data_IF_050690509891
#
_entry.id   IF_050690509891
#
_cell.length_a   1.000
_cell.length_b   1.000
_cell.length_c   1.000
_cell.angle_alpha   90.00
_cell.angle_beta   90.00
_cell.angle_gamma   90.00
#
_symmetry.space_group_name_H-M   'P 1'
#
loop_
_entity.id
_entity.type
_entity.pdbx_description
1 polymer ?
#
# COMPACT_ATOMS: atom_id res chain seq x y z
N UNK A 1 43.17 36.43 -27.36
CA UNK A 1 43.27 37.16 -25.84
C UNK A 1 42.52 36.73 -24.96
N UNK A 2 41.85 36.74 -23.45
CA UNK A 2 42.61 36.20 -22.67
C UNK A 2 42.29 36.14 -21.72
N UNK A 3 42.30 34.80 -20.88
CA UNK A 3 41.62 34.82 -19.33
C UNK A 3 41.88 35.74 -18.68
N UNK A 4 41.10 35.93 -17.45
CA UNK A 4 41.56 36.03 -16.11
C UNK A 4 41.30 34.35 -15.55
N UNK A 5 41.98 33.53 -15.18
CA UNK A 5 41.93 32.27 -13.97
C UNK A 5 42.24 33.57 -12.67
N UNK A 6 40.99 32.67 -11.40
CA UNK A 6 41.96 32.52 -10.29
C UNK A 6 41.26 31.21 -9.05
N UNK A 7 41.93 30.55 -8.61
CA UNK A 7 41.96 29.41 -7.94
C UNK A 7 41.98 29.59 -6.38
N UNK A 8 41.69 28.50 -5.41
CA UNK A 8 42.01 28.79 -4.08
C UNK A 8 40.69 29.31 -3.40
N UNK A 9 40.48 27.88 -2.29
CA UNK A 9 41.32 26.76 -1.85
C UNK A 9 39.92 25.88 -0.43
N UNK A 10 40.69 24.97 -0.53
CA UNK A 10 39.76 24.35 0.14
C UNK A 10 39.95 24.34 1.93
N UNK A 11 39.31 23.94 3.08
CA UNK A 11 39.51 24.01 4.21
C UNK A 11 38.91 23.34 5.02
N UNK A 12 39.01 21.58 5.67
CA UNK A 12 37.97 21.17 5.91
C UNK A 12 37.90 21.64 7.78
N UNK A 13 36.80 21.22 8.05
CA UNK A 13 36.22 21.33 9.46
C UNK A 13 35.68 20.33 9.68
N UNK A 14 35.57 19.43 10.17
CA UNK A 14 34.94 18.28 10.85
C UNK A 14 34.06 18.72 11.90
N UNK A 15 32.70 18.37 12.48
CA UNK A 15 31.61 18.32 13.22
C UNK A 15 31.39 16.94 14.11
N UNK A 16 32.15 17.40 15.28
CA UNK A 16 31.94 15.70 15.53
C UNK A 16 30.68 15.53 16.80
N UNK A 17 29.95 14.63 15.85
CA UNK A 17 28.50 13.94 16.92
C UNK A 17 28.94 12.90 17.72
N UNK A 18 28.39 13.25 19.14
CA UNK A 18 28.95 12.00 20.09
C UNK A 18 28.11 11.50 20.07
N UNK A 19 28.71 9.96 20.24
CA UNK A 19 27.97 8.78 20.39
C UNK A 19 27.29 8.23 21.78
N UNK A 20 25.52 8.23 22.31
CA UNK A 20 25.49 7.91 23.53
C UNK A 20 25.74 6.26 23.83
N UNK A 21 25.87 6.13 25.00
CA UNK A 21 26.22 4.90 26.00
C UNK A 21 25.39 3.77 25.66
N UNK A 22 24.87 2.60 24.68
CA UNK A 22 23.97 1.13 25.00
C UNK A 22 24.81 0.77 25.81
N UNK A 23 23.78 0.88 27.23
CA UNK A 23 23.88 -0.20 28.12
C UNK A 23 23.76 -1.30 28.20
N UNK A 24 24.29 -2.77 28.48
CA UNK A 24 24.03 -3.96 27.98
C UNK A 24 24.12 -4.77 29.74
N UNK A 25 23.03 -4.75 30.16
CA UNK A 25 22.33 -5.94 31.22
C UNK A 25 21.18 -6.63 30.80
N UNK A 26 21.05 -7.60 31.24
CA UNK A 26 20.13 -8.95 31.05
C UNK A 26 19.71 -9.56 32.64
N UNK A 27 18.18 -10.02 32.85
CA UNK A 27 18.13 -10.97 33.73
C UNK A 27 16.88 -11.09 33.68
N UNK A 28 16.31 -12.65 34.03
CA UNK A 28 15.27 -12.73 34.78
C UNK A 28 13.71 -12.19 35.03
N UNK A 29 12.97 -12.89 34.15
CA UNK A 29 11.71 -13.34 34.38
C UNK A 29 11.51 -15.15 35.03
N UNK A 30 11.57 -15.06 36.06
CA UNK A 30 10.91 -16.39 37.21
C UNK A 30 10.03 -16.95 36.50
N UNK A 31 9.83 -18.24 37.06
CA UNK A 31 8.72 -18.88 37.38
C UNK A 31 8.46 -19.18 38.96
N UNK A 32 7.20 -19.23 39.26
CA UNK A 32 6.90 -19.49 41.05
C UNK A 32 7.55 -20.91 41.40
N UNK A 33 7.75 -20.61 42.58
CA UNK A 33 7.16 -22.15 43.61
C UNK A 33 5.97 -22.28 43.69
N UNK A 34 5.62 -23.71 43.67
CA UNK A 34 4.79 -24.32 44.67
C UNK A 34 4.98 -25.07 45.72
N UNK A 35 4.84 -25.54 46.75
CA UNK A 35 5.31 -26.43 47.87
C UNK A 35 4.47 -27.57 48.04
N UNK A 36 5.09 -28.64 48.22
CA UNK A 36 4.44 -29.35 49.50
C UNK A 36 5.86 -30.30 49.99
N UNK A 37 5.63 -30.85 51.51
CA UNK A 37 6.22 -31.56 52.44
C UNK A 37 6.18 -32.76 51.66
N UNK A 38 6.97 -33.84 52.49
CA UNK A 38 7.11 -34.89 53.68
C UNK A 38 8.26 -35.41 54.12
N UNK A 39 8.49 -35.69 55.41
CA UNK A 39 9.26 -37.01 56.11
C UNK A 39 10.03 -38.23 56.33
N UNK A 40 11.57 -37.89 56.37
CA UNK A 40 11.63 -38.32 57.77
C UNK A 40 11.88 -40.34 57.80
N UNK A 41 12.75 -40.87 58.31
CA UNK A 41 13.54 -40.54 59.21
C UNK A 41 14.46 -42.06 59.31
N UNK A 42 15.24 -42.93 59.97
CA UNK A 42 16.47 -41.82 61.05
C UNK A 42 17.82 -42.74 61.29
N UNK A 43 18.72 -42.67 62.17
CA UNK A 43 19.60 -43.27 63.04
C UNK A 43 20.08 -44.51 62.92
N UNK A 44 21.30 -45.24 64.00
CA UNK A 44 22.13 -44.39 64.43
C UNK A 44 23.60 -44.89 64.15
N UNK A 45 24.67 -44.84 64.89
CA UNK A 45 26.37 -44.75 64.76
C UNK A 45 26.85 -45.26 66.11
N UNK A 46 27.87 -46.12 66.07
CA UNK A 46 28.56 -46.54 67.07
C UNK A 46 29.87 -46.71 66.70
N UNK A 47 30.70 -47.35 67.00
CA UNK A 47 31.83 -46.48 68.07
C UNK A 47 33.37 -45.88 67.87
N UNK A 48 33.72 -45.37 68.76
CA UNK A 48 35.26 -44.88 68.58
C UNK A 48 36.59 -45.76 69.04
N UNK A 49 38.04 -45.37 69.29
CA UNK A 49 38.46 -44.30 69.01
C UNK A 49 39.94 -44.13 67.97
N UNK A 50 40.77 -43.55 67.94
CA UNK A 50 41.83 -43.15 67.35
C UNK A 50 43.08 -43.52 68.35
N UNK A 51 44.79 -43.67 68.18
CA UNK A 51 45.46 -42.72 67.80
C UNK A 51 46.17 -42.31 66.51
N UNK A 52 47.06 -41.54 66.74
CA UNK A 52 47.94 -40.77 64.79
C UNK A 52 49.52 -42.02 65.10
N UNK A 53 49.46 -42.02 64.30
CA UNK A 53 51.18 -42.16 63.50
C UNK A 53 51.69 -41.86 62.14
N UNK A 54 52.52 -41.46 61.79
CA UNK A 54 53.36 -40.48 60.63
C UNK A 54 53.21 -41.15 59.27
N UNK A 55 52.79 -40.24 58.56
CA UNK A 55 54.04 -40.42 57.12
C UNK A 55 54.23 -41.43 56.56
N UNK A 56 54.21 -42.37 55.31
CA UNK A 56 54.61 -42.03 54.20
C UNK A 56 54.01 -42.66 52.95
N UNK A 57 54.07 -42.00 51.67
CA UNK A 57 53.98 -41.89 50.16
C UNK A 57 53.21 -43.37 49.81
N UNK A 58 52.11 -43.21 49.40
CA UNK A 58 51.58 -43.42 48.29
C UNK A 58 50.82 -43.05 47.35
N UNK A 59 51.06 -42.78 45.92
CA UNK A 59 50.13 -42.39 44.87
C UNK A 59 48.45 -43.27 44.93
N UNK A 60 47.51 -42.95 45.41
CA UNK A 60 46.26 -43.20 44.96
C UNK A 60 45.62 -42.78 43.66
N UNK A 61 45.41 -43.87 42.71
CA UNK A 61 45.47 -43.67 41.17
C UNK A 61 44.09 -42.89 40.88
N UNK A 62 44.08 -41.69 40.25
CA UNK A 62 43.22 -41.96 39.37
C UNK A 62 41.82 -42.55 38.39
N UNK A 63 40.82 -43.15 39.23
CA UNK A 63 39.80 -43.75 38.93
C UNK A 63 39.49 -43.34 36.85
N UNK A 64 39.69 -44.44 35.61
CA UNK A 64 40.06 -43.71 34.50
C UNK A 64 38.28 -43.63 34.69
N UNK A 65 38.01 -42.35 33.71
CA UNK A 65 36.77 -42.37 32.93
C UNK A 65 36.65 -43.26 31.90
N UNK A 66 35.58 -43.62 31.98
CA UNK A 66 35.02 -44.50 30.52
C UNK A 66 35.36 -44.01 29.26
N UNK A 67 36.45 -44.36 28.63
CA UNK A 67 36.74 -43.87 27.43
C UNK A 67 35.60 -43.89 26.25
N UNK A 68 34.90 -43.10 24.94
CA UNK A 68 33.78 -43.21 24.39
C UNK A 68 34.39 -44.16 23.87
N UNK A 69 33.85 -45.99 23.71
CA UNK A 69 34.07 -46.72 23.17
C UNK A 69 33.42 -46.42 21.87
N UNK A 70 34.48 -45.85 20.55
CA UNK A 70 33.93 -46.01 19.37
C UNK A 70 33.51 -47.61 18.79
N UNK A 71 32.19 -47.69 18.61
CA UNK A 71 31.59 -48.89 17.79
C UNK A 71 31.75 -48.63 16.77
N UNK A 72 32.95 -50.15 16.29
CA UNK A 72 33.37 -49.95 15.29
C UNK A 72 32.51 -51.02 14.67
N UNK A 73 31.86 -51.34 13.66
CA UNK A 73 30.68 -51.83 12.79
C UNK A 73 32.06 -52.74 11.86
N UNK A 74 32.02 -53.65 11.72
CA UNK A 74 32.93 -54.73 10.88
C UNK A 74 32.15 -55.00 9.85
N UNK A 75 32.59 -54.36 8.32
CA UNK A 75 31.86 -54.59 7.43
C UNK A 75 32.30 -56.03 6.74
N UNK A 76 31.84 -57.13 6.40
CA UNK A 76 32.40 -58.39 5.17
C UNK A 76 32.45 -57.64 4.03
N UNK A 77 31.67 -56.64 3.67
CA UNK A 77 32.01 -56.00 1.71
C UNK A 77 31.83 -55.05 1.84
N UNK A 78 32.77 -55.10 0.82
CA UNK A 78 33.22 -53.20 0.04
C UNK A 78 32.13 -52.16 0.33
N UNK A 79 33.06 -50.96 1.03
CA UNK A 79 31.81 -49.68 0.80
C UNK A 79 31.00 -49.80 -0.59
N UNK A 80 29.45 -49.75 -0.22
CA UNK A 80 28.83 -49.84 -1.80
C UNK A 80 28.89 -48.49 -1.85
N UNK A 81 29.76 -48.52 -3.52
CA UNK A 81 30.09 -46.82 -4.05
C UNK A 81 28.88 -46.65 -5.33
N UNK A 82 28.04 -45.62 -5.27
CA UNK A 82 27.33 -45.48 -6.24
C UNK A 82 27.78 -45.69 -7.77
N UNK A 83 26.42 -46.22 -8.21
CA UNK A 83 26.96 -46.43 -9.91
C UNK A 83 27.28 -45.33 -10.39
N UNK A 84 27.74 -45.87 -11.31
CA UNK A 84 28.75 -44.50 -12.26
C UNK A 84 27.63 -43.92 -13.34
N UNK A 85 26.14 -44.82 -13.32
CA UNK A 85 25.01 -44.08 -13.96
C UNK A 85 24.24 -43.16 -13.09
N UNK A 86 24.29 -43.33 -11.49
CA UNK A 86 23.20 -42.94 -11.01
C UNK A 86 22.84 -41.84 -11.14
N UNK A 87 23.75 -40.92 -11.12
CA UNK A 87 22.98 -39.32 -11.22
C UNK A 87 22.17 -38.82 -12.50
N UNK A 88 23.19 -39.66 -13.92
CA UNK A 88 22.61 -39.34 -15.20
C UNK A 88 20.78 -40.12 -15.29
N UNK A 89 20.88 -40.96 -14.71
CA UNK A 89 19.52 -41.66 -14.67
C UNK A 89 18.09 -41.29 -13.69
N UNK A 90 18.90 -40.69 -12.68
CA UNK A 90 17.66 -39.88 -11.55
C UNK A 90 17.35 -38.70 -12.13
N UNK A 91 18.20 -37.88 -12.32
CA UNK A 91 18.22 -36.30 -13.51
C UNK A 91 17.08 -36.72 -15.15
N UNK A 92 17.67 -37.88 -15.78
CA UNK A 92 16.50 -38.31 -16.89
C UNK A 92 15.35 -38.48 -16.59
N UNK A 93 15.27 -39.07 -15.21
CA UNK A 93 13.55 -39.30 -14.50
C UNK A 93 13.17 -37.95 -14.13
N UNK A 94 13.64 -37.31 -13.22
CA UNK A 94 13.34 -35.47 -12.65
C UNK A 94 13.05 -35.08 -13.53
N UNK A 95 14.10 -34.94 -14.80
CA UNK A 95 13.51 -34.11 -16.23
C UNK A 95 12.26 -34.77 -16.78
N UNK A 96 12.22 -35.60 -17.08
CA UNK A 96 10.61 -36.20 -17.85
C UNK A 96 9.61 -36.04 -17.24
N UNK A 97 9.68 -36.28 -16.00
CA UNK A 97 8.49 -35.41 -14.90
C UNK A 97 8.55 -33.76 -14.62
N UNK A 98 9.25 -32.99 -15.20
CA UNK A 98 9.37 -31.67 -15.37
C UNK A 98 8.83 -31.53 -16.68
N UNK A 99 9.31 -32.06 -17.55
CA UNK A 99 8.66 -31.47 -18.75
C UNK A 99 7.47 -32.23 -18.86
N UNK A 100 6.85 -33.38 -18.36
CA UNK A 100 5.49 -33.68 -18.77
C UNK A 100 4.68 -32.81 -17.52
N UNK A 101 5.57 -32.08 -16.48
CA UNK A 101 4.57 -30.69 -16.15
C UNK A 101 4.13 -29.59 -16.84
N UNK A 102 5.85 -28.86 -17.24
CA UNK A 102 5.09 -28.02 -18.38
C UNK A 102 4.32 -28.24 -19.22
N UNK A 103 4.91 -29.53 -19.79
CA UNK A 103 3.90 -29.66 -21.14
C UNK A 103 2.05 -29.77 -21.01
N UNK A 104 1.45 -29.95 -19.33
CA UNK A 104 0.47 -30.73 -19.09
C UNK A 104 0.04 -32.10 -19.57
N UNK A 105 0.90 -32.89 -19.36
CA UNK A 105 0.74 -34.10 -19.74
C UNK A 105 0.86 -35.04 -18.21
N UNK A 106 0.14 -36.13 -18.07
CA UNK A 106 0.58 -37.17 -16.57
C UNK A 106 1.81 -37.68 -16.80
N UNK A 107 1.88 -37.06 -15.62
CA UNK A 107 3.58 -37.88 -14.52
C UNK A 107 3.57 -39.39 -14.95
N UNK A 108 4.16 -39.97 -15.59
CA UNK A 108 4.93 -41.67 -15.81
C UNK A 108 5.28 -41.56 -14.46
N UNK A 109 5.65 -41.53 -13.32
CA UNK A 109 6.29 -41.97 -12.39
C UNK A 109 5.54 -41.30 -11.12
N UNK A 110 5.81 -41.94 -10.35
CA UNK A 110 4.88 -41.38 -8.86
C UNK A 110 5.66 -40.65 -7.95
N UNK A 111 4.58 -39.59 -7.64
CA UNK A 111 5.07 -38.21 -6.46
C UNK A 111 6.37 -38.95 -5.58
N UNK A 112 6.17 -39.86 -5.26
CA UNK A 112 6.66 -40.04 -3.51
C UNK A 112 7.88 -40.38 -4.27
N UNK A 113 8.27 -41.64 -5.06
CA UNK A 113 9.64 -41.98 -5.99
C UNK A 113 9.96 -41.09 -6.91
N UNK A 114 9.68 -39.85 -6.81
CA UNK A 114 10.32 -38.42 -7.52
C UNK A 114 11.25 -37.39 -6.25
N UNK A 115 10.19 -37.41 -5.39
CA UNK A 115 10.45 -36.79 -4.37
C UNK A 115 11.81 -37.87 -3.30
N UNK A 116 11.72 -38.74 -3.84
CA UNK A 116 12.82 -39.74 -2.74
C UNK A 116 14.08 -39.67 -4.12
N UNK A 117 13.71 -39.39 -5.14
CA UNK A 117 14.73 -39.14 -6.32
C UNK A 117 15.62 -37.96 -5.99
N UNK A 118 14.78 -36.97 -5.32
CA UNK A 118 15.49 -35.48 -5.20
C UNK A 118 16.34 -35.94 -4.00
N UNK A 119 15.47 -36.52 -3.03
CA UNK A 119 16.72 -36.50 -1.68
C UNK A 119 17.77 -37.34 -1.51
N UNK A 120 17.60 -38.02 -2.25
CA UNK A 120 18.52 -39.43 -2.83
C UNK A 120 20.13 -38.72 -3.40
N UNK A 121 19.45 -37.38 -4.09
CA UNK A 121 20.71 -36.79 -5.12
C UNK A 121 21.05 -35.34 -3.83
N UNK A 122 20.44 -35.18 -2.97
CA UNK A 122 21.26 -34.27 -1.74
C UNK A 122 21.59 -34.56 -0.71
N UNK A 123 21.30 -36.10 -0.77
CA UNK A 123 22.00 -37.19 0.24
C UNK A 123 23.36 -37.21 -0.09
N UNK A 124 23.53 -37.36 -1.54
CA UNK A 124 25.00 -37.62 -2.31
C UNK A 124 25.86 -36.20 -2.44
N UNK A 125 25.30 -34.72 -2.27
CA UNK A 125 26.11 -33.96 -2.09
C UNK A 125 26.11 -33.25 -3.47
N UNK A 126 24.47 -33.22 -4.99
CA UNK A 126 24.79 -33.25 -5.55
C UNK A 126 23.67 -31.74 -6.15
N UNK A 127 22.78 -31.63 -5.15
CA UNK A 127 22.08 -30.36 -4.72
C UNK A 127 22.22 -29.10 -5.66
N UNK A 128 23.54 -28.41 -5.91
CA UNK A 128 23.68 -27.30 -6.28
C UNK A 128 23.38 -27.60 -7.96
N UNK A 129 24.46 -29.15 -8.51
CA UNK A 129 24.10 -29.05 -9.69
C UNK A 129 22.53 -29.28 -10.34
N UNK A 130 21.71 -30.32 -9.53
CA UNK A 130 20.10 -30.34 -9.14
C UNK A 130 19.69 -28.84 -9.70
N UNK A 131 19.87 -27.87 -8.48
CA UNK A 131 19.22 -26.81 -8.97
C UNK A 131 19.28 -26.43 -10.02
N UNK A 132 20.48 -26.13 -10.66
CA UNK A 132 21.10 -25.32 -11.76
C UNK A 132 20.40 -26.26 -13.08
N UNK A 133 20.51 -27.82 -13.18
CA UNK A 133 19.37 -27.92 -13.63
C UNK A 133 18.19 -28.02 -14.18
N UNK A 134 17.34 -28.17 -12.57
CA UNK A 134 16.06 -27.47 -12.91
C UNK A 134 15.48 -26.27 -13.43
N UNK A 135 16.70 -25.06 -12.62
CA UNK A 135 16.43 -23.72 -13.26
C UNK A 135 16.62 -23.39 -14.95
N UNK A 136 17.68 -25.02 -15.72
CA UNK A 136 17.88 -24.39 -17.29
C UNK A 136 16.29 -25.13 -17.73
N UNK A 137 15.84 -26.52 -17.06
CA UNK A 137 14.28 -26.76 -17.64
C UNK A 137 13.85 -25.48 -17.70
N UNK A 138 13.48 -25.22 -16.51
CA UNK A 138 12.47 -24.48 -16.17
C UNK A 138 12.89 -23.18 -17.27
N UNK A 139 13.30 -22.71 -17.28
CA UNK A 139 13.88 -21.39 -17.67
C UNK A 139 13.94 -22.08 -19.75
N UNK A 140 14.10 -22.79 -20.00
CA UNK A 140 13.71 -23.03 -21.48
C UNK A 140 12.49 -22.94 -21.96
N UNK A 141 11.43 -24.25 -21.02
CA UNK A 141 9.86 -23.89 -21.28
C UNK A 141 9.30 -22.44 -20.72
N UNK A 142 9.73 -21.91 -19.84
CA UNK A 142 8.82 -20.28 -19.42
C UNK A 142 9.16 -19.53 -21.02
N UNK A 143 10.44 -19.33 -21.26
CA UNK A 143 10.93 -18.83 -22.73
C UNK A 143 10.04 -19.09 -23.84
N UNK A 144 10.10 -20.13 -23.72
CA UNK A 144 8.78 -20.93 -24.87
C UNK A 144 7.36 -20.48 -24.99
N UNK A 145 6.76 -20.51 -23.76
CA UNK A 145 5.52 -20.42 -23.13
C UNK A 145 5.35 -18.59 -23.48
N UNK A 146 6.31 -17.70 -23.16
CA UNK A 146 5.92 -16.31 -23.11
C UNK A 146 6.21 -16.30 -24.94
N UNK A 147 7.17 -16.72 -25.67
CA UNK A 147 7.08 -16.51 -27.31
C UNK A 147 6.11 -16.91 -28.01
N UNK A 148 5.10 -17.54 -27.24
CA UNK A 148 3.89 -17.97 -27.99
C UNK A 148 3.01 -16.78 -27.59
N UNK A 149 3.30 -16.05 -27.14
CA UNK A 149 2.37 -14.52 -27.35
C UNK A 149 2.26 -13.85 -28.11
N UNK A 150 3.58 -13.50 -28.47
CA UNK A 150 4.81 -12.26 -29.18
C UNK A 150 3.50 -12.32 -30.87
N UNK A 151 3.40 -11.70 -31.47
CA UNK A 151 3.12 -11.44 -32.75
C UNK A 151 1.43 -11.75 -32.70
N UNK A 152 0.55 -11.99 -31.22
CA UNK A 152 -0.71 -12.67 -31.72
C UNK A 152 -1.44 -11.67 -32.03
N UNK A 153 -2.57 -11.41 -33.23
CA UNK A 153 -2.77 -10.48 -33.16
C UNK A 153 -4.39 -10.93 -32.94
N UNK A 154 -4.84 -10.76 -31.77
CA UNK A 154 -6.09 -11.36 -30.98
C UNK A 154 -6.35 -9.69 -30.55
N UNK A 155 -7.81 -9.29 -30.05
CA UNK A 155 -8.39 -8.39 -29.29
C UNK A 155 -7.86 -8.26 -28.15
N UNK A 156 -7.75 -7.34 -27.83
CA UNK A 156 -6.75 -7.08 -26.09
C UNK A 156 -7.62 -7.54 -24.99
N UNK A 157 -8.52 -7.47 -24.85
CA UNK A 157 -9.42 -8.62 -23.84
C UNK A 157 -8.99 -10.39 -24.08
N UNK A 158 -9.17 -11.18 -25.08
CA UNK A 158 -8.70 -12.45 -25.41
C UNK A 158 -6.58 -12.12 -24.99
N UNK A 159 -6.23 -11.49 -25.50
CA UNK A 159 -4.65 -11.15 -25.08
C UNK A 159 -4.71 -11.41 -23.81
N UNK A 160 -5.21 -10.51 -23.10
CA UNK A 160 -5.17 -10.58 -21.49
C UNK A 160 -5.56 -12.14 -21.05
N UNK A 161 -6.15 -12.57 -21.52
CA UNK A 161 -7.07 -13.51 -20.88
C UNK A 161 -5.82 -14.72 -21.60
N UNK A 162 -4.90 -14.67 -22.47
CA UNK A 162 -4.13 -15.38 -22.95
C UNK A 162 -3.10 -15.22 -21.82
N UNK A 163 -2.58 -14.14 -21.54
CA UNK A 163 -1.19 -14.08 -20.63
C UNK A 163 -1.67 -14.35 -19.09
N UNK A 164 -3.03 -14.66 -18.69
CA UNK A 164 -3.55 -14.93 -17.30
C UNK A 164 -3.10 -16.47 -17.74
N UNK A 165 -3.49 -16.67 -18.50
CA UNK A 165 -3.72 -18.49 -18.01
C UNK A 165 -2.14 -18.59 -18.46
N UNK A 166 -1.26 -18.33 -19.17
CA UNK A 166 -0.02 -18.28 -19.28
C UNK A 166 0.67 -18.11 -18.06
N UNK A 167 0.12 -17.35 -17.18
CA UNK A 167 0.95 -17.11 -15.68
C UNK A 167 0.12 -17.84 -14.23
N UNK A 168 -1.25 -18.32 -15.46
CA UNK A 168 -1.65 -19.61 -14.15
C UNK A 168 -1.08 -20.75 -14.36
N UNK A 169 -1.16 -21.26 -15.36
CA UNK A 169 -0.53 -22.32 -15.96
C UNK A 169 0.79 -22.77 -15.22
N UNK A 170 1.84 -21.66 -15.55
CA UNK A 170 3.17 -21.38 -14.63
C UNK A 170 3.28 -21.50 -13.62
N UNK A 171 2.08 -21.01 -12.66
CA UNK A 171 2.37 -20.86 -11.37
C UNK A 171 1.65 -22.57 -10.32
N UNK A 172 1.08 -23.36 -11.56
CA UNK A 172 0.65 -24.21 -10.95
C UNK A 172 2.06 -25.48 -11.20
N UNK A 173 2.59 -25.18 -12.44
CA UNK A 173 3.54 -26.15 -12.99
C UNK A 173 4.93 -25.74 -11.78
N UNK A 174 5.30 -24.65 -11.61
CA UNK A 174 5.83 -24.31 -10.56
C UNK A 174 5.75 -24.66 -8.82
N UNK A 175 4.77 -25.01 -8.83
CA UNK A 175 3.74 -25.28 -7.26
C UNK A 175 3.91 -27.22 -7.18
N UNK A 176 4.00 -27.38 -8.38
CA UNK A 176 4.42 -29.02 -8.40
C UNK A 176 5.72 -29.78 -8.45
N UNK A 177 6.63 -28.79 -9.29
CA UNK A 177 8.21 -28.95 -9.24
C UNK A 177 8.73 -28.81 -8.38
N UNK A 178 7.97 -27.65 -7.28
CA UNK A 178 8.30 -27.26 -5.93
C UNK A 178 8.21 -28.27 -5.02
N UNK A 179 6.92 -29.27 -4.77
CA UNK A 179 6.47 -30.27 -4.45
C UNK A 179 7.34 -31.67 -4.47
N UNK A 180 7.89 -31.39 -5.82
CA UNK A 180 8.51 -32.80 -6.50
C UNK A 180 10.14 -32.69 -5.43
N UNK A 181 10.84 -31.51 -5.40
CA UNK A 181 11.66 -30.70 -5.05
C UNK A 181 12.18 -30.29 -3.71
N UNK A 182 10.99 -30.58 -3.17
CA UNK A 182 10.85 -30.42 -1.44
C UNK A 182 11.75 -30.24 -0.75
N UNK A 183 12.76 -31.70 -0.59
CA UNK A 183 13.45 -31.66 0.04
C UNK A 183 15.16 -30.65 -0.04
N UNK A 184 14.83 -30.49 -1.42
CA UNK A 184 15.98 -29.44 -2.27
C UNK A 184 16.53 -27.61 -1.52
N UNK A 185 14.63 -27.00 -1.91
CA UNK A 185 13.93 -26.17 -1.31
C UNK A 185 14.30 -26.17 0.55
N UNK A 186 14.19 -27.00 0.83
CA UNK A 186 13.82 -27.48 2.38
C UNK A 186 15.82 -27.45 3.20
N UNK A 187 16.25 -28.03 2.56
CA UNK A 187 17.27 -28.56 3.33
C UNK A 187 18.68 -27.41 2.24
N UNK A 188 18.71 -27.49 1.15
CA UNK A 188 19.70 -26.76 0.31
C UNK A 188 19.54 -25.46 0.38
N UNK A 189 18.78 -24.91 -0.23
CA UNK A 189 18.31 -23.29 -0.36
C UNK A 189 18.04 -22.77 1.07
N UNK A 190 17.23 -23.36 2.23
CA UNK A 190 17.35 -22.43 3.98
C UNK A 190 19.13 -22.69 4.00
N UNK A 191 20.01 -23.44 3.72
CA UNK A 191 21.01 -23.60 4.29
C UNK A 191 21.83 -22.74 3.44
N UNK A 192 21.81 -22.19 2.31
CA UNK A 192 22.48 -20.92 1.29
C UNK A 192 21.87 -19.82 0.98
N UNK A 193 22.17 -19.08 1.83
CA UNK A 193 21.74 -17.55 2.00
C UNK A 193 21.55 -16.48 0.53
N UNK A 194 22.46 -17.51 0.16
CA UNK A 194 22.99 -16.60 -1.60
C UNK A 194 21.95 -17.32 -2.90
N UNK A 195 21.13 -18.49 -2.72
CA UNK A 195 20.61 -18.87 -3.39
C UNK A 195 18.68 -19.11 -3.29
N UNK A 196 18.17 -18.32 -4.34
CA UNK A 196 17.07 -18.14 -4.05
C UNK A 196 15.76 -19.71 -3.81
N UNK A 197 14.70 -19.46 -3.32
CA UNK A 197 13.74 -20.62 -3.45
C UNK A 197 13.32 -20.85 -4.71
N UNK A 198 13.09 -22.35 -5.16
CA UNK A 198 12.73 -22.33 -6.72
C UNK A 198 11.43 -21.88 -7.07
N UNK A 199 10.42 -21.32 -6.12
CA UNK A 199 9.75 -20.10 -6.80
C UNK A 199 10.03 -18.68 -7.00
N UNK A 200 10.91 -17.97 -6.15
CA UNK A 200 11.42 -16.80 -6.45
C UNK A 200 12.56 -17.70 -7.38
N UNK A 201 13.03 -18.10 -7.56
CA UNK A 201 13.64 -18.63 -8.96
C UNK A 201 12.95 -18.80 -10.32
N UNK A 202 11.76 -19.55 -10.08
CA UNK A 202 10.40 -19.51 -11.31
C UNK A 202 9.95 -17.99 -11.65
N UNK A 203 9.82 -17.38 -10.67
CA UNK A 203 9.62 -15.54 -11.08
C UNK A 203 10.88 -14.80 -11.29
N UNK A 204 12.19 -14.86 -11.21
CA UNK A 204 13.10 -14.42 -11.73
C UNK A 204 13.30 -14.32 -13.47
N UNK A 205 12.83 -15.93 -13.43
CA UNK A 205 13.31 -16.57 -14.70
C UNK A 205 12.03 -15.91 -15.75
N UNK A 206 10.70 -15.45 -15.47
CA UNK A 206 9.24 -15.17 -16.01
C UNK A 206 9.84 -13.96 -16.07
N UNK A 207 10.10 -13.07 -15.17
CA UNK A 207 10.13 -11.46 -15.51
C UNK A 207 11.51 -11.25 -16.60
N UNK A 208 12.31 -11.99 -15.97
CA UNK A 208 13.39 -11.68 -17.27
C UNK A 208 13.11 -11.75 -18.51
N UNK A 209 12.21 -13.29 -18.94
CA UNK A 209 11.51 -13.47 -20.05
C UNK A 209 10.79 -12.49 -20.81
N UNK A 210 9.40 -11.89 -19.84
CA UNK A 210 8.82 -11.16 -20.25
C UNK A 210 9.30 -9.67 -20.65
N UNK A 211 10.17 -9.18 -19.75
CA UNK A 211 11.05 -7.58 -20.39
C UNK A 211 11.37 -7.89 -21.42
N UNK A 212 12.26 -9.21 -21.80
CA UNK A 212 12.76 -9.26 -22.80
C UNK A 212 11.93 -9.89 -24.01
N UNK A 213 10.22 -10.21 -23.96
CA UNK A 213 9.64 -9.68 -24.76
C UNK A 213 8.33 -8.70 -24.32
N UNK A 214 9.46 -7.67 -24.36
CA UNK A 214 8.49 -6.32 -24.61
C UNK A 214 7.11 -6.09 -24.85
N UNK A 215 6.95 -6.55 -26.22
CA UNK A 215 5.67 -6.30 -27.15
C UNK A 215 4.71 -7.00 -26.14
N UNK A 216 4.92 -8.49 -25.22
CA UNK A 216 3.74 -8.48 -24.12
C UNK A 216 3.86 -7.98 -23.11
N UNK A 217 4.49 -7.59 -22.51
CA UNK A 217 4.29 -6.57 -21.68
C UNK A 217 3.34 -5.42 -21.89
N UNK A 218 4.03 -4.70 -22.50
CA UNK A 218 3.47 -3.10 -23.12
C UNK A 218 2.61 -3.45 -23.56
N UNK A 219 1.74 -4.77 -24.29
CA UNK A 219 0.10 -4.66 -24.60
C UNK A 219 -0.57 -4.98 -23.93
N UNK A 220 0.27 -6.03 -22.60
CA UNK A 220 -0.59 -6.41 -21.44
C UNK A 220 -0.69 -4.94 -20.58
N UNK A 221 0.14 -4.12 -20.43
CA UNK A 221 -0.22 -2.69 -19.60
C UNK A 221 -1.21 -2.10 -20.52
N UNK A 222 -1.19 -1.71 -21.97
CA UNK A 222 -1.77 -1.35 -22.71
C UNK A 222 -3.28 -1.97 -22.66
N UNK A 223 -3.69 -2.85 -22.67
CA UNK A 223 -4.86 -3.92 -22.85
C UNK A 223 -5.73 -3.24 -21.03
N UNK A 224 -4.80 -3.68 -19.81
CA UNK A 224 -5.15 -3.45 -18.80
C UNK A 224 -5.30 -2.16 -18.39
N UNK A 225 -4.73 -0.70 -19.19
CA UNK A 225 -5.48 0.69 -19.02
C UNK A 225 -6.61 0.78 -19.73
N UNK A 226 -7.05 0.48 -21.48
CA UNK A 226 -7.77 0.57 -21.47
C UNK A 226 -9.32 -0.04 -20.80
N UNK A 227 -8.74 -1.31 -20.41
CA UNK A 227 -9.82 -2.18 -19.47
C UNK A 227 -10.40 -0.78 -18.21
N UNK A 228 -9.31 -0.08 -17.52
CA UNK A 228 -9.78 0.42 -16.55
C UNK A 228 -10.30 1.98 -16.94
N UNK A 229 -10.57 2.61 -18.07
CA UNK A 229 -10.82 3.44 -18.95
C UNK A 229 -12.21 3.62 -19.37
N UNK A 230 -12.30 1.86 -19.97
CA UNK A 230 -14.00 1.38 -20.34
C UNK A 230 -14.70 1.66 -18.74
N UNK A 231 -13.90 0.76 -17.64
CA UNK A 231 -14.79 0.88 -16.38
C UNK A 231 -15.42 2.49 -16.37
N UNK A 232 -13.98 3.60 -16.38
CA UNK A 232 -14.55 4.72 -15.67
C UNK A 232 -15.65 5.11 -16.54
N UNK A 233 -15.89 5.11 -17.98
CA UNK A 233 -17.29 5.36 -19.02
C UNK A 233 -18.27 4.35 -18.62
N UNK A 234 -18.58 3.46 -17.97
CA UNK A 234 -19.13 2.76 -17.70
C UNK A 234 -19.38 1.43 -18.27
N UNK A 235 -19.14 0.95 -19.44
CA UNK A 235 -18.72 -0.18 -19.58
C UNK A 235 -18.35 -1.61 -18.74
N UNK A 236 -19.35 -2.60 -18.40
CA UNK A 236 -18.81 -3.92 -17.76
C UNK A 236 -17.46 -4.42 -18.25
N UNK A 237 -16.56 -4.50 -17.27
CA UNK A 237 -15.08 -5.43 -17.05
C UNK A 237 -14.89 -6.50 -16.63
N UNK A 238 -13.90 -7.18 -16.95
CA UNK A 238 -13.59 -8.67 -16.14
C UNK A 238 -12.51 -7.76 -15.07
N UNK A 239 -13.36 -7.33 -13.91
CA UNK A 239 -12.50 -7.36 -12.53
C UNK A 239 -11.68 -8.34 -12.36
N UNK A 240 -11.54 -9.78 -12.45
CA UNK A 240 -11.46 -10.70 -12.19
C UNK A 240 -9.95 -11.03 -12.69
N UNK A 241 -9.98 -10.91 -14.18
CA UNK A 241 -8.80 -10.63 -15.36
C UNK A 241 -7.95 -9.54 -14.71
N UNK A 242 -8.61 -8.37 -14.48
CA UNK A 242 -7.81 -7.27 -13.86
C UNK A 242 -6.61 -7.49 -12.46
N UNK A 243 -7.54 -8.32 -11.51
CA UNK A 243 -7.30 -8.44 -10.55
C UNK A 243 -5.59 -9.45 -10.26
N UNK A 244 -5.91 -10.90 -11.07
CA UNK A 244 -5.06 -11.45 -11.26
C UNK A 244 -3.76 -10.94 -12.44
N UNK A 245 -4.04 -10.40 -13.21
CA UNK A 245 -3.15 -9.90 -13.90
C UNK A 245 -2.12 -8.65 -13.46
N UNK A 246 -2.73 -7.63 -12.33
CA UNK A 246 -1.94 -6.65 -11.50
C UNK A 246 -1.47 -7.44 -10.45
N UNK A 247 -2.22 -8.99 -10.07
CA UNK A 247 -1.50 -9.53 -8.66
C UNK A 247 0.08 -9.95 -9.81
N UNK A 248 0.18 -10.70 -10.73
CA UNK A 248 1.14 -11.10 -11.53
C UNK A 248 2.35 -9.98 -11.39
N UNK A 249 1.49 -8.80 -11.81
CA UNK A 249 3.06 -7.64 -11.94
C UNK A 249 3.67 -7.39 -10.54
N UNK A 250 2.60 -7.68 -9.50
CA UNK A 250 3.09 -7.39 -7.83
C UNK A 250 4.22 -8.32 -7.89
N UNK A 251 3.66 -9.99 -8.21
CA UNK A 251 4.75 -11.12 -7.75
C UNK A 251 5.92 -11.04 -8.47
N UNK A 252 5.58 -10.33 -9.50
CA UNK A 252 7.23 -10.12 -10.79
C UNK A 252 7.90 -9.36 -10.01
N UNK A 253 7.34 -8.46 -9.31
CA UNK A 253 7.73 -6.93 -8.91
C UNK A 253 8.51 -6.10 -9.45
N UNK A 254 7.43 -5.57 -10.85
CA UNK A 254 7.40 -4.92 -12.10
C UNK A 254 6.18 -3.55 -11.74
N UNK A 255 5.09 -4.32 -11.18
CA UNK A 255 4.19 -3.20 -10.75
C UNK A 255 4.40 -1.56 -11.22
N UNK A 256 4.90 -1.27 -10.25
CA UNK A 256 5.06 0.39 -10.15
C UNK A 256 5.90 0.71 -11.28
N UNK A 257 6.65 0.20 -11.55
CA UNK A 257 7.61 0.33 -12.99
C UNK A 257 6.31 0.39 -14.19
N UNK A 258 6.06 -0.45 -14.61
CA UNK A 258 5.80 -1.04 -15.70
C UNK A 258 4.14 -1.02 -15.76
N UNK A 259 3.45 -0.43 -14.93
CA UNK A 259 1.67 -0.05 -14.86
C UNK A 259 1.33 1.05 -13.82
N UNK A 260 2.24 0.70 -12.82
CA UNK A 260 1.50 2.27 -12.10
C UNK A 260 1.97 3.47 -12.29
N UNK A 261 3.07 4.17 -12.85
CA UNK A 261 3.44 5.32 -13.59
C UNK A 261 2.82 5.54 -14.65
N UNK A 262 2.15 4.89 -16.04
CA UNK A 262 1.44 5.19 -17.11
C UNK A 262 0.22 4.84 -16.52
N UNK A 263 -0.31 4.33 -15.24
CA UNK A 263 -1.60 4.55 -15.19
C UNK A 263 -1.87 5.75 -14.34
N UNK A 264 -1.27 6.28 -13.11
CA UNK A 264 -1.23 7.45 -13.01
C UNK A 264 -1.09 8.69 -14.16
N UNK A 265 -0.56 8.60 -14.99
CA UNK A 265 -0.50 9.65 -16.51
C UNK A 265 -1.66 9.74 -17.35
N UNK A 266 -2.42 8.72 -17.56
CA UNK A 266 -3.60 8.03 -18.19
C UNK A 266 -4.89 8.40 -17.46
N UNK A 267 -4.61 8.43 -16.16
CA UNK A 267 -5.53 9.10 -15.04
C UNK A 267 -5.54 10.59 -14.92
N UNK A 268 -4.48 10.94 -14.83
CA UNK A 268 -4.24 12.39 -14.97
C UNK A 268 -4.96 12.83 -16.03
N UNK A 269 -4.58 12.72 -17.22
CA UNK A 269 -4.81 12.92 -18.71
C UNK A 269 -6.84 12.86 -19.06
N UNK A 270 -7.25 11.52 -18.26
CA UNK A 270 -8.61 11.11 -18.27
C UNK A 270 -9.38 12.44 -17.19
N UNK A 271 -8.55 12.46 -16.52
CA UNK A 271 -9.64 13.47 -15.04
C UNK A 271 -9.36 14.81 -15.36
N UNK A 272 -8.78 15.44 -16.12
CA UNK A 272 -7.80 16.59 -16.61
C UNK A 272 -9.23 17.10 -18.06
N UNK A 273 -9.30 15.54 -18.80
CA UNK A 273 -10.36 16.16 -19.93
C UNK A 273 -11.83 16.25 -19.21
N UNK A 274 -12.17 15.11 -18.49
CA UNK A 274 -13.45 15.32 -17.70
C UNK A 274 -13.97 16.34 -17.02
N UNK A 275 -12.81 16.79 -16.33
CA UNK A 275 -13.21 17.99 -15.61
C UNK A 275 -13.55 19.14 -16.49
N UNK A 276 -12.52 19.59 -17.19
CA UNK A 276 -12.97 20.24 -17.87
C UNK A 276 -14.36 20.08 -18.61
N UNK A 277 -14.81 19.40 -19.03
CA UNK A 277 -15.56 18.64 -20.02
C UNK A 277 -17.33 19.11 -19.34
N UNK A 278 -17.16 18.48 -17.85
CA UNK A 278 -18.40 18.62 -17.21
C UNK A 278 -18.47 20.26 -16.22
N UNK A 279 -17.19 21.37 -16.17
CA UNK A 279 -17.48 22.28 -15.60
C UNK A 279 -17.69 22.98 -16.84
N UNK A 280 -17.77 22.40 -17.78
CA UNK A 280 -18.17 23.71 -18.98
C UNK A 280 -19.93 23.07 -19.28
N UNK A 281 -20.55 21.90 -19.07
CA UNK A 281 -21.46 20.80 -19.26
C UNK A 281 -22.57 21.09 -18.11
N UNK A 282 -22.41 21.15 -17.24
CA UNK A 282 -23.48 20.85 -15.95
C UNK A 282 -22.99 22.32 -15.10
N UNK A 283 -24.22 22.58 -14.05
CA UNK A 283 -24.03 23.51 -12.88
C UNK A 283 -23.06 22.95 -11.92
N UNK A 284 -22.64 23.95 -11.06
CA UNK A 284 -21.78 23.57 -9.71
C UNK A 284 -22.52 22.66 -8.87
N UNK A 285 -23.45 22.48 -8.45
CA UNK A 285 -24.02 21.03 -8.09
C UNK A 285 -24.02 19.89 -8.57
N UNK A 286 -24.09 19.52 -9.62
CA UNK A 286 -23.81 18.53 -9.97
C UNK A 286 -22.12 17.84 -10.67
N UNK A 287 -21.81 19.06 -11.08
CA UNK A 287 -20.04 18.86 -10.97
C UNK A 287 -19.41 18.34 -9.52
N UNK A 288 -19.65 18.96 -8.56
CA UNK A 288 -19.62 18.58 -7.53
C UNK A 288 -19.75 17.37 -6.75
N UNK A 289 -20.68 16.53 -7.27
CA UNK A 289 -21.73 15.59 -7.09
C UNK A 289 -20.73 14.57 -8.00
N UNK A 290 -20.98 14.61 -9.36
CA UNK A 290 -19.73 13.78 -10.34
C UNK A 290 -18.39 13.75 -9.72
N UNK A 291 -18.12 14.87 -9.29
CA UNK A 291 -16.26 14.31 -8.67
C UNK A 291 -16.81 13.78 -7.42
N UNK A 292 -17.12 13.93 -6.72
CA UNK A 292 -18.23 12.62 -5.13
C UNK A 292 -17.82 11.79 -6.02
N UNK A 293 -18.99 11.53 -6.65
CA UNK A 293 -19.19 9.87 -7.52
C UNK A 293 -17.61 9.30 -7.74
N UNK A 294 -17.21 9.99 -8.48
CA UNK A 294 -15.94 9.31 -9.23
C UNK A 294 -14.77 9.75 -7.90
N UNK A 295 -14.38 10.18 -6.79
CA UNK A 295 -13.62 9.93 -5.33
C UNK A 295 -13.74 8.85 -5.50
N UNK A 296 -15.52 8.25 -5.15
CA UNK A 296 -15.87 6.82 -4.72
C UNK A 296 -15.58 5.88 -5.43
N UNK A 297 -15.57 5.84 -6.72
CA UNK A 297 -15.51 4.83 -7.68
C UNK A 297 -13.77 4.80 -7.69
N UNK A 298 -12.61 5.45 -7.85
CA UNK A 298 -11.60 5.32 -7.37
C UNK A 298 -10.79 4.64 -6.15
N UNK A 299 -11.78 5.20 -5.10
CA UNK A 299 -11.19 4.54 -3.69
C UNK A 299 -12.25 2.74 -3.75
N UNK A 300 -13.43 2.16 -4.68
CA UNK A 300 -14.00 1.17 -4.94
C UNK A 300 -12.78 0.41 -5.80
N UNK A 301 -11.98 1.32 -6.49
CA UNK A 301 -11.28 0.28 -7.67
C UNK A 301 -10.21 -0.23 -6.64
N UNK A 302 -9.57 0.67 -5.65
CA UNK A 302 -8.10 0.20 -5.51
C UNK A 302 -8.47 -0.74 -4.18
N UNK A 303 -9.56 -1.29 -3.91
CA UNK A 303 -10.29 -2.04 -2.96
C UNK A 303 -9.89 -3.71 -3.87
N UNK A 304 -10.70 -3.62 -5.06
CA UNK A 304 -11.11 -4.63 -5.91
C UNK A 304 -10.17 -5.25 -6.43
N UNK A 305 -8.95 -4.60 -7.02
CA UNK A 305 -7.85 -4.97 -7.87
C UNK A 305 -6.88 -4.40 -7.96
N UNK A 306 -6.71 -2.73 -7.42
CA UNK A 306 -5.43 -2.43 -7.16
C UNK A 306 -4.32 -2.72 -6.28
N UNK A 307 -3.19 -2.81 -6.40
CA UNK A 307 -2.14 -2.55 -5.14
C UNK A 307 -2.85 -1.62 -4.09
N UNK A 308 -2.28 -1.86 -2.51
CA UNK A 308 -2.61 -0.80 -1.52
C UNK A 308 -1.68 0.37 -1.80
N UNK A 309 -0.42 0.02 -1.96
CA UNK A 309 0.25 1.50 -2.45
C UNK A 309 -0.39 2.85 -3.52
N UNK A 310 -1.13 2.37 -4.47
CA UNK A 310 -1.72 2.96 -5.08
C UNK A 310 -2.86 3.90 -5.03
N UNK A 311 -3.53 3.75 -3.80
CA UNK A 311 -4.66 4.48 -3.16
C UNK A 311 -3.95 5.62 -3.26
N UNK A 312 -3.16 6.03 -1.85
CA UNK A 312 -2.79 7.65 -1.88
C UNK A 312 -2.65 8.17 -3.39
N UNK A 313 -1.51 8.07 -3.90
CA UNK A 313 -1.50 8.53 -5.59
C UNK A 313 -2.59 8.65 -6.26
N UNK A 314 -3.60 7.76 -6.52
CA UNK A 314 -4.68 7.84 -7.24
C UNK A 314 -5.78 8.59 -7.07
N UNK A 315 -6.11 8.71 -5.40
CA UNK A 315 -6.76 9.81 -4.66
C UNK A 315 -6.29 10.76 -5.04
N UNK A 316 -4.83 11.14 -5.16
CA UNK A 316 -4.54 12.29 -5.05
C UNK A 316 -4.65 13.04 -6.36
N UNK A 317 -4.10 11.92 -7.64
CA UNK A 317 -4.43 12.52 -8.56
C UNK A 317 -5.99 12.68 -9.22
N UNK A 318 -6.57 12.11 -8.98
CA UNK A 318 -8.12 12.32 -9.04
C UNK A 318 -8.69 13.79 -8.71
N UNK A 319 -8.18 13.68 -7.28
CA UNK A 319 -8.52 15.30 -6.41
C UNK A 319 -8.07 16.75 -6.87
N UNK A 320 -6.55 16.26 -7.53
CA UNK A 320 -5.98 17.39 -8.19
C UNK A 320 -6.58 17.65 -9.47
N UNK A 321 -6.97 16.98 -10.51
CA UNK A 321 -8.04 17.09 -11.85
C UNK A 321 -9.01 18.00 -11.49
N UNK A 322 -9.97 16.94 -10.56
CA UNK A 322 -11.32 17.47 -10.53
C UNK A 322 -11.36 18.61 -9.31
N UNK A 323 -10.83 18.91 -8.42
CA UNK A 323 -10.84 19.36 -7.52
C UNK A 323 -9.95 21.31 -7.52
N UNK A 324 -8.67 20.93 -7.95
CA UNK A 324 -7.41 21.56 -7.15
C UNK A 324 -7.47 22.81 -8.33
N UNK A 325 -7.26 21.80 -10.02
CA UNK A 325 -7.32 22.53 -10.93
C UNK A 325 -8.62 23.46 -11.69
N UNK A 326 -9.49 23.21 -10.65
CA UNK A 326 -11.02 23.98 -10.78
C UNK A 326 -11.43 24.73 -10.25
N UNK A 327 -10.65 25.35 -8.69
CA UNK A 327 -11.40 25.93 -7.76
C UNK A 327 -11.90 27.13 -7.90
N UNK A 328 -11.26 28.14 -8.32
CA UNK A 328 -11.87 29.16 -9.15
C UNK A 328 -12.80 29.16 -10.43
N UNK A 329 -13.16 28.41 -11.00
CA UNK A 329 -14.35 28.26 -11.99
C UNK A 329 -15.44 27.81 -10.97
N UNK A 330 -15.43 26.78 -9.78
CA UNK A 330 -16.58 26.49 -9.38
C UNK A 330 -16.67 27.61 -8.06
N UNK A 331 -16.32 27.84 -7.66
CA UNK A 331 -16.19 29.26 -6.65
C UNK A 331 -17.15 30.38 -7.33
N UNK A 332 -16.07 31.14 -8.62
CA UNK A 332 -16.75 32.02 -9.12
C UNK A 332 -18.14 31.95 -10.20
N UNK A 333 -18.63 30.61 -10.64
CA UNK A 333 -19.58 30.09 -10.72
C UNK A 333 -21.03 29.84 -10.34
N UNK A 334 -20.17 29.16 -9.27
CA UNK A 334 -21.41 28.40 -8.34
C UNK A 334 -21.68 28.84 -7.34
N UNK A 335 -20.61 29.91 -6.13
CA UNK A 335 -20.77 29.70 -4.57
C UNK A 335 -21.81 31.09 -4.10
N UNK A 336 -21.99 32.02 -5.34
CA UNK A 336 -22.92 32.85 -5.05
C UNK A 336 -24.54 32.53 -5.00
N UNK A 337 -24.76 31.38 -6.35
CA UNK A 337 -26.15 30.53 -6.78
C UNK A 337 -26.39 29.82 -5.32
N UNK A 338 -25.11 28.83 -4.83
CA UNK A 338 -25.42 28.10 -3.86
C UNK A 338 -25.52 29.04 -2.57
N UNK A 339 -25.56 29.79 -2.20
CA UNK A 339 -25.71 30.81 -0.95
C UNK A 339 -26.91 31.58 -1.10
N UNK A 340 -27.27 32.11 -2.06
CA UNK A 340 -28.77 32.54 -2.36
C UNK A 340 -29.55 32.00 -2.34
N UNK A 341 -29.74 30.03 -2.85
CA UNK A 341 -30.75 29.22 -3.27
C UNK A 341 -30.70 28.56 -2.12
N UNK A 342 -29.68 28.95 -0.70
CA UNK A 342 -29.82 28.63 0.46
C UNK A 342 -29.48 26.75 0.58
N UNK A 343 -28.74 26.29 -0.15
CA UNK A 343 -28.34 25.14 -1.25
C UNK A 343 -27.49 24.42 0.08
N UNK A 344 -28.16 23.86 1.06
CA UNK A 344 -27.12 23.51 2.55
C UNK A 344 -26.21 22.60 2.14
N UNK A 345 -26.95 21.57 1.64
CA UNK A 345 -26.42 19.84 1.85
C UNK A 345 -25.41 19.95 -0.17
N UNK A 346 -25.21 20.82 -0.83
CA UNK A 346 -24.44 21.22 -2.10
C UNK A 346 -23.18 22.14 -1.35
N UNK A 347 -23.57 22.90 0.02
CA UNK A 347 -22.14 23.92 0.15
C UNK A 347 -21.70 23.10 1.32
N UNK A 348 -22.24 21.94 2.10
CA UNK A 348 -21.74 20.44 2.44
C UNK A 348 -21.00 20.19 1.86
N UNK A 349 -21.28 19.55 0.69
CA UNK A 349 -20.53 18.68 -0.28
C UNK A 349 -19.57 19.35 -0.66
N UNK A 350 -19.41 20.98 -1.07
CA UNK A 350 -18.40 21.79 -1.77
C UNK A 350 -17.43 22.00 -0.59
N UNK A 351 -17.61 22.38 1.02
CA UNK A 351 -16.78 22.19 2.18
C UNK A 351 -15.93 21.18 2.45
N UNK A 352 -17.32 20.00 2.27
CA UNK A 352 -15.96 18.39 2.33
C UNK A 352 -15.05 18.15 1.15
N UNK A 353 -15.54 18.66 0.07
CA UNK A 353 -14.48 18.56 -1.13
C UNK A 353 -13.50 19.53 -1.30
N UNK A 354 -13.36 20.64 -0.81
CA UNK A 354 -12.31 21.67 -1.00
C UNK A 354 -11.43 21.12 0.61
N UNK A 355 -12.25 20.64 1.80
CA UNK A 355 -11.21 20.03 2.51
C UNK A 355 -10.19 18.80 2.44
N UNK A 356 -10.66 18.10 1.46
CA UNK A 356 -9.42 17.05 0.62
C UNK A 356 -8.30 17.72 0.31
N UNK A 357 -8.41 18.90 -0.06
CA UNK A 357 -7.00 19.60 -0.95
C UNK A 357 -6.71 20.70 -0.33
N UNK A 358 -6.84 21.10 0.69
CA UNK A 358 -6.73 21.99 2.01
C UNK A 358 -7.12 23.11 1.18
N UNK A 359 -7.94 23.45 0.78
CA UNK A 359 -8.22 24.89 0.01
C UNK A 359 -9.59 25.59 0.64
N UNK A 360 -9.27 25.87 2.36
CA UNK A 360 -9.87 26.23 2.78
C UNK A 360 -10.18 27.68 2.53
N UNK A 361 -8.95 28.46 2.52
CA UNK A 361 -8.65 30.15 2.12
C UNK A 361 -9.36 30.44 0.85
N UNK A 362 -9.48 29.70 -0.47
CA UNK A 362 -10.06 30.39 -1.30
C UNK A 362 -12.14 30.46 -1.16
N UNK A 363 -12.35 29.22 -0.34
CA UNK A 363 -13.43 28.77 0.29
C UNK A 363 -14.04 30.56 1.46
N UNK A 364 -12.95 30.60 2.51
CA UNK A 364 -13.26 32.18 3.13
C UNK A 364 -13.43 33.05 2.36
N UNK A 365 -12.56 33.17 1.30
CA UNK A 365 -12.86 34.80 0.42
C UNK A 365 -13.10 34.59 -0.18
N UNK A 366 -13.95 33.35 -0.78
CA UNK A 366 -15.44 33.66 -2.00
C UNK A 366 -16.72 33.91 -0.51
N UNK A 367 -16.64 33.74 0.70
CA UNK A 367 -17.86 33.63 1.87
C UNK A 367 -17.90 35.14 2.20
N UNK A 368 -16.37 35.49 2.15
CA UNK A 368 -16.70 37.20 2.86
C UNK A 368 -16.71 38.03 1.78
N UNK A 369 -15.89 37.74 0.28
CA UNK A 369 -16.88 38.87 -0.95
C UNK A 369 -17.61 38.71 -0.76
N UNK A 370 -18.61 37.48 -0.72
CA UNK A 370 -20.11 37.31 -1.19
C UNK A 370 -20.73 38.04 0.06
N UNK A 371 -20.49 37.82 1.22
CA UNK A 371 -21.11 38.68 2.53
C UNK A 371 -20.72 39.47 2.09
N UNK A 372 -20.03 40.65 2.07
CA UNK A 372 -19.94 41.98 1.68
C UNK A 372 -20.53 42.30 0.17
N UNK A 373 -20.80 41.48 -1.01
CA UNK A 373 -21.30 41.83 -1.75
C UNK A 373 -23.04 41.52 -1.93
N UNK A 374 -23.55 40.89 -0.63
CA UNK A 374 -24.82 40.82 -0.38
C UNK A 374 -25.56 42.16 1.31
N UNK A 375 -24.65 42.09 1.59
CA UNK A 375 -24.96 42.92 2.94
C UNK A 375 -24.91 44.50 2.14
N UNK A 376 -23.88 45.07 1.43
CA UNK A 376 -23.82 45.77 0.63
C UNK A 376 -25.39 46.73 -0.04
N UNK A 377 -25.53 45.69 -0.61
CA UNK A 377 -26.97 45.76 -1.54
C UNK A 377 -28.33 45.70 -0.36
N UNK A 378 -28.17 45.40 0.93
CA UNK A 378 -28.97 45.29 1.95
C UNK A 378 -28.56 46.75 2.98
N UNK A 379 -27.40 47.41 3.17
CA UNK A 379 -27.57 48.55 3.81
C UNK A 379 -27.42 50.08 3.06
N UNK A 380 -26.87 50.19 1.65
CA UNK A 380 -27.01 50.85 1.14
C UNK A 380 -28.61 50.94 0.05
N UNK A 381 -29.18 50.61 0.42
CA UNK A 381 -30.85 50.42 -0.15
C UNK A 381 -31.61 51.82 0.51
N UNK A 382 -31.23 52.88 0.01
CA UNK A 382 -31.91 54.00 1.26
C UNK A 382 -33.62 53.90 0.85
N UNK A 383 -34.67 53.29 -0.07
CA UNK A 383 -35.22 53.23 -0.60
C UNK A 383 -36.56 52.22 0.40
N UNK A 384 -35.23 50.98 0.85
CA UNK A 384 -35.35 49.45 1.78
C UNK A 384 -35.11 49.87 3.35
N UNK A 385 -34.69 51.30 4.10
CA UNK A 385 -34.20 52.06 5.30
C UNK A 385 -34.70 51.11 6.37
N UNK A 386 -36.16 51.28 6.29
CA UNK A 386 -37.30 50.30 7.37
C UNK A 386 -37.30 48.88 7.30
N UNK A 387 -36.73 48.18 6.42
CA UNK A 387 -36.57 46.94 6.71
C UNK A 387 -35.17 46.43 6.62
N UNK A 388 -34.41 47.44 6.64
CA UNK A 388 -32.64 47.10 6.90
C UNK A 388 -32.60 46.58 7.58
N UNK A 389 -33.08 46.91 8.87
CA UNK A 389 -32.85 45.64 10.01
C UNK A 389 -32.86 44.53 10.38
N UNK A 390 -34.42 44.56 9.80
CA UNK A 390 -34.77 43.16 9.88
C UNK A 390 -34.34 42.27 8.74
N UNK A 391 -34.04 42.63 7.15
CA UNK A 391 -33.12 42.06 6.48
C UNK A 391 -31.51 41.47 6.72
N UNK A 392 -30.89 42.35 7.76
CA UNK A 392 -29.44 41.68 8.47
C UNK A 392 -29.68 40.65 9.31
N UNK A 393 -30.58 40.53 9.87
CA UNK A 393 -31.09 39.66 11.05
C UNK A 393 -31.59 38.58 10.11
N UNK A 394 -32.19 38.89 9.30
CA UNK A 394 -32.35 37.72 8.60
C UNK A 394 -31.25 37.39 7.36
N UNK A 395 -30.26 38.14 7.16
CA UNK A 395 -29.48 37.38 6.18
C UNK A 395 -28.40 37.13 7.47
N UNK A 396 -28.22 37.48 8.87
CA UNK A 396 -27.32 36.61 9.82
C UNK A 396 -27.48 35.40 9.94
N UNK A 397 -29.11 34.80 10.44
CA UNK A 397 -29.79 34.00 10.70
C UNK A 397 -29.23 33.34 9.38
N UNK A 398 -29.59 33.45 8.33
CA UNK A 398 -29.21 32.44 7.26
C UNK A 398 -27.60 31.91 7.00
N UNK A 399 -26.63 33.02 7.29
CA UNK A 399 -25.30 32.38 7.30
C UNK A 399 -25.10 31.88 8.46
N UNK A 400 -25.22 31.72 9.50
CA UNK A 400 -24.98 31.04 10.83
C UNK A 400 -25.82 29.41 10.80
N UNK A 401 -27.19 29.67 10.32
CA UNK A 401 -27.29 27.74 9.19
C UNK A 401 -26.35 27.46 8.79
N UNK A 402 -25.60 28.39 7.59
CA UNK A 402 -25.09 27.61 6.95
C UNK A 402 -23.71 27.19 7.01
N UNK A 403 -23.26 28.54 8.48
CA UNK A 403 -22.38 27.98 9.22
C UNK A 403 -22.35 26.62 10.06
N UNK A 404 -23.35 26.45 10.54
CA UNK A 404 -23.56 25.40 11.24
C UNK A 404 -23.94 23.99 10.97
N UNK A 405 -24.80 23.97 9.41
CA UNK A 405 -25.04 22.80 8.94
C UNK A 405 -23.98 22.36 7.82
N UNK A 406 -23.28 23.59 7.08
CA UNK A 406 -22.84 23.10 5.74
C UNK A 406 -21.34 23.37 6.02
N UNK A 407 -20.75 24.32 6.82
CA UNK A 407 -19.41 24.57 7.09
C UNK A 407 -18.89 24.02 8.72
N UNK A 408 -19.67 22.53 9.14
CA UNK A 408 -19.61 22.41 10.56
C UNK A 408 -19.23 23.00 11.60
N UNK A 409 -19.38 24.06 11.93
CA UNK A 409 -19.42 25.14 12.77
C UNK A 409 -17.78 25.41 13.01
N UNK A 410 -16.89 25.38 11.64
CA UNK A 410 -15.34 25.49 11.90
C UNK A 410 -15.51 27.35 12.32
N UNK A 411 -14.41 27.29 13.34
CA UNK A 411 -14.38 28.64 13.59
C UNK A 411 -13.80 29.87 12.90
N UNK A 412 -12.85 29.49 11.74
CA UNK A 412 -12.42 30.18 10.82
C UNK A 412 -13.60 30.69 10.02
N UNK A 413 -14.27 29.94 9.62
CA UNK A 413 -15.41 30.71 8.73
C UNK A 413 -16.69 31.46 9.77
N UNK A 414 -16.79 30.61 10.96
CA UNK A 414 -17.20 32.17 12.15
C UNK A 414 -16.67 33.07 11.96
N UNK A 415 -15.62 33.19 12.50
CA UNK A 415 -15.20 34.59 12.07
C UNK A 415 -14.55 35.37 10.94
N UNK A 416 -14.60 34.38 9.88
CA UNK A 416 -14.66 35.12 8.41
C UNK A 416 -16.27 35.71 8.26
N UNK A 417 -17.14 35.17 8.58
CA UNK A 417 -18.62 36.17 8.95
C UNK A 417 -19.00 37.40 9.92
N UNK A 418 -17.98 37.08 11.07
CA UNK A 418 -18.29 38.08 11.89
C UNK A 418 -17.58 39.41 11.14
N UNK A 419 -16.21 38.85 10.54
CA UNK A 419 -15.10 40.48 10.24
C UNK A 419 -16.15 40.97 9.09
N UNK A 420 -16.60 40.26 8.18
CA UNK A 420 -17.31 40.53 6.64
C UNK A 420 -18.95 41.42 7.37
N UNK A 421 -19.47 40.98 8.50
CA UNK A 421 -20.58 41.30 8.98
C UNK A 421 -20.11 42.81 9.78
N UNK A 422 -19.04 43.11 10.45
CA UNK A 422 -18.55 44.16 11.57
C UNK A 422 -18.22 45.58 10.02
N UNK A 423 -17.52 44.73 8.89
CA UNK A 423 -17.35 45.56 7.65
C UNK A 423 -18.64 46.67 7.22
N UNK A 424 -19.33 45.38 6.99
CA UNK A 424 -20.91 45.65 6.39
C UNK A 424 -21.62 46.86 7.04
N UNK A 425 -21.89 46.85 8.48
CA UNK A 425 -22.81 47.80 9.67
C UNK A 425 -21.71 49.13 9.94
N UNK A 426 -20.49 49.36 9.55
CA UNK A 426 -19.57 50.40 9.18
C UNK A 426 -19.64 50.82 7.95
N UNK A 427 -19.67 49.74 7.04
CA UNK A 427 -20.08 50.95 5.55
C UNK A 427 -20.66 51.95 5.49
N UNK A 428 -22.08 52.26 6.15
CA UNK A 428 -22.84 53.71 5.76
C UNK A 428 -22.98 54.25 7.37
N UNK A 429 -21.70 55.59 7.09
CA UNK A 429 -21.71 56.14 9.06
C UNK A 429 -23.33 56.09 9.49
N UNK A 430 -23.55 55.92 10.97
CA UNK A 430 -24.59 56.47 11.78
C UNK A 430 -26.09 55.81 11.43
N UNK A 431 -26.16 55.44 10.45
CA UNK A 431 -27.52 55.14 9.80
C UNK A 431 -28.07 53.50 10.12
N UNK A 432 -26.87 52.61 10.24
CA UNK A 432 -27.18 51.35 10.96
C UNK A 432 -27.55 51.70 12.24
N UNK A 433 -26.79 51.80 13.18
CA UNK A 433 -26.75 52.41 14.37
C UNK A 433 -28.07 52.78 14.94
N UNK A 434 -28.14 53.91 14.12
CA UNK A 434 -29.42 54.79 14.45
C UNK A 434 -30.91 53.69 14.32
N UNK A 435 -31.15 52.93 13.15
CA UNK A 435 -32.42 52.58 12.76
C UNK A 435 -32.17 50.77 13.86
N UNK A 436 -31.42 50.56 13.95
CA UNK A 436 -30.98 49.41 15.34
C UNK A 436 -31.78 50.42 16.40
N UNK A 437 -31.83 51.29 17.41
CA UNK A 437 -31.92 51.63 17.85
C UNK A 437 -33.66 52.03 17.84
N UNK A 438 -34.13 52.36 16.67
CA UNK A 438 -35.40 52.31 16.26
C UNK A 438 -35.95 50.99 16.48
N UNK A 439 -35.67 50.52 15.56
CA UNK A 439 -35.97 48.51 16.05
C UNK A 439 -36.45 48.21 16.98
N UNK A 440 -35.03 48.63 18.05
CA UNK A 440 -35.65 48.09 19.86
C UNK A 440 -36.71 48.61 20.23
N UNK A 441 -36.93 49.91 19.95
CA UNK A 441 -37.65 50.79 20.62
C UNK A 441 -39.12 50.41 20.23
N UNK A 442 -39.31 49.79 18.91
CA UNK A 442 -40.89 49.86 18.38
C UNK A 442 -41.15 48.22 18.87
N UNK A 443 -39.89 47.19 19.26
CA UNK A 443 -40.25 45.92 19.51
C UNK A 443 -40.52 45.87 21.04
N UNK A 444 -39.90 47.08 21.70
CA UNK A 444 -39.81 46.89 23.34
C UNK A 444 -41.78 47.76 23.12
N UNK A 445 -41.96 48.53 22.79
CA UNK A 445 -43.54 49.51 22.81
C UNK A 445 -44.30 48.31 22.10
N UNK A 446 -43.92 47.87 21.46
CA UNK A 446 -45.23 46.38 20.99
C UNK A 446 -45.15 45.39 21.93
N UNK A 447 -43.95 45.15 22.70
CA UNK A 447 -44.03 44.06 24.13
C UNK A 447 -44.99 44.56 25.09
N UNK A 448 -45.19 45.77 24.96
CA UNK A 448 -45.43 46.82 26.46
C UNK A 448 -47.23 47.05 26.01
N UNK A 449 -47.07 46.71 24.67
CA UNK A 449 -48.91 46.21 23.97
C UNK A 449 -49.69 44.63 24.78
N UNK A 450 -49.19 44.03 25.44
CA UNK A 450 -49.11 42.97 24.92
C UNK A 450 -49.52 41.77 26.49
N UNK A 451 -49.97 42.92 27.53
CA UNK A 451 -50.44 42.38 28.18
C UNK A 451 -51.23 43.33 29.21
#
# INVERSE_FOLDING_TARGET
MSLPTKRSTCSSSSSSSAPMKKARNGLQQTPQSRDDDNDREGFPAEEDPTPAAANLSRKKATLPQPTKKKLVIKLNRAKPTLPTNFEKNTWAKLQSAIQAIFLMKPVTFDYEGLYQAVDNLCLHKLEEKLYQQIEKECEVHISAALKTLVGQNTDPSVFLSLVERRWQDFCDQMVMIRSIALSLDRKYVIQNPCVRSLWEMGLQLFRNHLSLAYEVEQRTVTGLLSMIEKERLGEAVDRTLLSHLLKMFTALGIYMESFETRFLECTSEFYAAEGMKYMHQSDVPEYLKHAEERLHEENERCILYLDAGTRKPLIATTEKQLLECHISPILDKGFTTLMDGRRTEDLQRLYTLLSRIDAFEFLRQALSSYIRKSGQRIVMDDEKDKDMVQSLLDFKTSLDTIWEESFSKNESFGNTIKDSFEHLINLRQNRPAELIAKFLDEKLRAGNKGT
#
